data_IF_887091491111
#
_entry.id   IF_887091491111
#
_cell.length_a   1.000
_cell.length_b   1.000
_cell.length_c   1.000
_cell.angle_alpha   90.00
_cell.angle_beta   90.00
_cell.angle_gamma   90.00
#
_symmetry.space_group_name_H-M   'P 1'
#
loop_
_entity.id
_entity.type
_entity.pdbx_description
1 polymer ?
#
# COMPACT_ATOMS: atom_id res chain seq x y z
N UNK A 1 2.05 0.66 14.05
CA UNK A 1 1.64 1.32 12.94
C UNK A 1 0.97 -0.07 12.76
N UNK A 2 -0.47 0.13 12.33
CA UNK A 2 -1.48 -0.51 11.67
C UNK A 2 -1.51 -0.99 10.06
N UNK A 3 -1.27 -1.59 9.67
CA UNK A 3 -0.67 -2.46 8.07
C UNK A 3 -1.69 -2.92 7.61
N UNK A 4 -3.04 -1.95 7.31
CA UNK A 4 -3.84 -2.49 6.15
C UNK A 4 -3.74 -2.48 5.09
N UNK A 5 -3.09 -3.47 4.56
CA UNK A 5 -2.43 -3.56 3.24
C UNK A 5 -3.55 -3.67 2.07
N UNK A 6 -4.00 -3.02 1.04
CA UNK A 6 -4.71 -3.01 0.37
C UNK A 6 -4.14 -3.06 -1.21
N UNK A 7 -3.91 -3.98 -1.67
CA UNK A 7 -3.38 -4.29 -3.34
C UNK A 7 -3.94 -4.00 -4.31
N UNK A 8 -3.49 -2.83 -5.37
CA UNK A 8 -4.18 -2.62 -6.95
C UNK A 8 -3.70 -4.34 -7.33
N UNK A 9 -4.20 -4.28 -8.30
CA UNK A 9 -4.83 -5.79 -8.75
C UNK A 9 -3.13 -5.53 -9.98
N UNK A 10 -3.33 -4.60 -10.70
CA UNK A 10 -1.91 -3.78 -10.94
C UNK A 10 -1.30 -2.86 -10.57
N UNK A 11 0.05 -2.98 -10.12
CA UNK A 11 0.99 -2.07 -9.67
C UNK A 11 0.99 -0.64 -10.44
N UNK A 12 1.22 -0.78 -11.69
CA UNK A 12 1.65 0.25 -12.66
C UNK A 12 0.11 1.15 -13.16
N UNK A 13 -0.93 -0.30 -13.93
CA UNK A 13 -1.89 0.57 -14.16
C UNK A 13 -2.99 0.90 -13.12
N UNK A 14 -3.12 0.43 -11.91
CA UNK A 14 -4.48 0.41 -10.89
C UNK A 14 -3.87 1.65 -10.14
N UNK A 15 -2.86 1.57 -9.77
CA UNK A 15 -2.50 2.37 -8.86
C UNK A 15 -1.20 3.83 -9.71
N UNK A 16 -1.89 5.11 -8.97
CA UNK A 16 -0.89 6.96 -9.39
C UNK A 16 -1.01 7.52 -7.77
N UNK A 17 0.29 8.08 -7.77
CA UNK A 17 -0.03 9.10 -6.83
C UNK A 17 -0.04 10.58 -7.13
N UNK A 18 -0.98 11.26 -6.96
CA UNK A 18 -1.59 12.58 -7.39
C UNK A 18 -0.10 13.58 -6.69
N UNK A 19 0.09 13.01 -5.08
CA UNK A 19 0.94 14.11 -4.48
C UNK A 19 1.17 13.39 -3.45
N UNK A 20 2.43 13.65 -2.94
CA UNK A 20 3.66 14.49 -3.71
C UNK A 20 4.06 13.84 -5.33
N UNK A 21 4.82 14.22 -5.87
CA UNK A 21 5.10 13.84 -6.69
C UNK A 21 7.27 13.48 -6.24
N UNK A 22 8.12 13.74 -5.38
CA UNK A 22 8.86 13.23 -5.15
C UNK A 22 8.60 12.16 -3.59
N UNK A 23 8.03 11.14 -3.91
CA UNK A 23 7.54 10.41 -2.40
C UNK A 23 9.27 10.56 -1.40
N UNK A 24 10.08 9.97 -2.45
CA UNK A 24 11.42 9.61 -1.75
C UNK A 24 11.89 10.83 -0.28
N UNK A 25 11.21 12.22 -0.96
CA UNK A 25 12.24 13.83 -0.64
C UNK A 25 11.02 14.26 0.54
N UNK A 26 9.27 13.83 -0.20
CA UNK A 26 8.82 14.57 0.56
C UNK A 26 7.77 13.77 1.90
N UNK A 27 7.83 12.41 1.61
CA UNK A 27 7.09 11.63 2.93
C UNK A 27 8.36 11.36 2.92
N UNK A 28 7.89 10.52 4.62
CA UNK A 28 9.13 10.13 5.30
C UNK A 28 9.26 8.57 5.24
N UNK A 29 10.31 7.55 5.45
CA UNK A 29 10.11 6.45 5.00
C UNK A 29 10.40 5.66 6.50
N UNK A 30 9.59 4.59 6.40
CA UNK A 30 10.14 3.25 7.76
C UNK A 30 10.85 2.34 6.63
N UNK A 31 12.10 1.71 7.11
CA UNK A 31 12.04 0.52 6.13
C UNK A 31 12.89 -0.26 7.08
N UNK A 32 13.04 -2.00 7.06
CA UNK A 32 13.22 -3.28 7.54
C UNK A 32 14.08 -4.54 6.77
N UNK A 33 14.71 -4.88 7.46
CA UNK A 33 15.09 -6.22 6.97
C UNK A 33 16.22 -5.89 5.46
N UNK A 34 16.07 -6.70 4.44
CA UNK A 34 16.64 -6.09 3.39
C UNK A 34 16.75 -4.50 2.58
N UNK A 35 15.38 -3.75 3.60
CA UNK A 35 15.42 -2.85 2.92
C UNK A 35 14.56 -2.71 1.83
N UNK A 36 13.83 -4.08 1.25
CA UNK A 36 13.06 -3.62 0.15
C UNK A 36 12.05 -2.94 -0.54
N UNK A 37 11.44 -2.85 1.40
CA UNK A 37 9.73 -1.69 0.82
C UNK A 37 10.01 -0.99 1.73
N UNK A 38 9.80 0.15 0.96
CA UNK A 38 9.98 1.67 1.63
C UNK A 38 8.19 2.11 2.20
N UNK A 39 8.05 1.92 3.38
CA UNK A 39 6.55 2.44 4.02
C UNK A 39 6.80 3.57 4.29
N UNK A 40 5.91 4.42 3.38
CA UNK A 40 5.42 5.94 3.15
C UNK A 40 4.81 6.02 4.50
N UNK A 41 4.89 7.56 5.17
CA UNK A 41 4.17 8.58 6.09
C UNK A 41 4.62 9.89 5.51
N UNK A 42 2.75 10.25 5.96
CA UNK A 42 2.97 11.61 6.29
C UNK A 42 4.52 11.99 7.14
N UNK A 43 4.88 13.14 7.55
CA UNK A 43 5.88 13.66 8.36
C UNK A 43 5.57 14.19 9.20
N UNK A 44 3.91 14.87 8.93
CA UNK A 44 3.26 16.42 9.60
C UNK A 44 2.19 15.52 10.53
N UNK A 45 1.54 14.00 10.00
CA UNK A 45 0.45 13.97 11.01
C UNK A 45 0.78 12.46 11.28
N UNK A 46 2.18 11.58 10.92
CA UNK A 46 2.50 9.97 11.24
C UNK A 46 1.80 9.18 10.27
N UNK A 47 0.56 9.77 9.32
CA UNK A 47 -0.15 8.62 8.40
C UNK A 47 0.65 8.10 7.75
N UNK A 48 0.48 6.27 7.70
CA UNK A 48 1.39 5.85 6.33
C UNK A 48 -0.44 5.76 5.24
N UNK A 49 0.94 6.13 4.35
CA UNK A 49 0.06 6.43 3.23
C UNK A 49 0.17 5.29 1.95
N UNK A 50 1.07 4.94 1.65
CA UNK A 50 1.46 3.64 1.12
C UNK A 50 2.75 3.01 1.40
N UNK A 51 2.99 1.70 0.95
CA UNK A 51 4.28 0.92 0.54
C UNK A 51 4.29 0.76 -0.78
N UNK A 52 5.68 0.80 -0.95
CA UNK A 52 6.47 0.58 -2.40
C UNK A 52 7.79 -0.37 -2.06
N UNK A 53 8.36 -0.82 -3.20
CA UNK A 53 8.67 -1.59 -3.89
C UNK A 53 9.17 -1.45 -5.58
N UNK A 54 10.69 -1.22 -5.71
CA UNK A 54 10.39 -0.84 -7.34
C UNK A 54 11.14 0.16 -7.24
N UNK A 55 11.36 0.94 -8.90
CA UNK A 55 11.70 2.10 -9.23
C UNK A 55 10.17 3.08 -9.41
N UNK A 56 10.06 3.98 -9.39
CA UNK A 56 9.28 5.35 -9.40
C UNK A 56 9.38 5.91 -10.35
N UNK A 57 8.31 6.64 -11.55
CA UNK A 57 8.25 7.11 -12.38
C UNK A 57 7.47 8.41 -12.48
N UNK A 58 7.98 9.65 -12.93
CA UNK A 58 6.78 10.59 -13.23
C UNK A 58 6.33 10.57 -14.39
N UNK A 59 4.88 10.85 -14.43
CA UNK A 59 4.11 10.26 -15.75
C UNK A 59 3.11 11.38 -16.21
N UNK A 60 2.63 11.67 -17.46
CA UNK A 60 1.27 12.94 -17.50
C UNK A 60 0.14 11.77 -17.82
N UNK A 61 -0.76 11.57 -17.13
CA UNK A 61 -2.00 11.11 -17.54
C UNK A 61 -2.77 12.33 -17.82
N UNK A 62 -4.26 11.94 -18.94
CA UNK A 62 -4.96 12.68 -19.29
C UNK A 62 -5.97 12.35 -17.37
N UNK A 63 -6.56 13.35 -17.42
CA UNK A 63 -7.84 13.21 -16.33
C UNK A 63 -9.06 13.27 -16.77
N UNK A 64 -10.18 12.52 -16.42
CA UNK A 64 -11.53 12.47 -16.38
C UNK A 64 -12.18 13.83 -16.78
N UNK A 65 -11.60 14.97 -16.61
CA UNK A 65 -12.27 16.18 -17.42
C UNK A 65 -11.53 16.68 -18.49
N UNK A 66 -10.42 15.73 -19.03
CA UNK A 66 -9.87 16.00 -20.68
C UNK A 66 -8.96 17.22 -20.18
N UNK A 67 -7.98 17.12 -19.01
CA UNK A 67 -6.98 17.81 -18.72
C UNK A 67 -6.05 17.06 -18.64
N UNK A 68 -4.68 17.55 -18.61
CA UNK A 68 -3.62 16.71 -18.33
C UNK A 68 -3.12 17.04 -17.17
N UNK A 69 -2.92 15.50 -16.19
CA UNK A 69 -1.98 15.75 -14.73
C UNK A 69 -0.50 15.07 -14.48
N UNK A 70 -0.04 15.66 -13.93
CA UNK A 70 1.69 14.79 -13.79
C UNK A 70 1.20 13.98 -12.45
N UNK A 71 1.78 12.97 -12.46
CA UNK A 71 1.32 11.51 -11.30
C UNK A 71 3.00 11.73 -11.04
N UNK A 72 3.17 10.55 -10.47
CA UNK A 72 3.46 9.16 -9.77
C UNK A 72 3.35 8.01 -10.09
N UNK A 73 4.18 7.27 -10.60
CA UNK A 73 3.77 5.75 -10.57
C UNK A 73 4.60 4.65 -11.05
N UNK A 74 4.39 3.58 -10.20
CA UNK A 74 5.20 2.51 -10.59
C UNK A 74 5.68 2.20 -12.10
N UNK A 75 7.19 2.17 -12.06
CA UNK A 75 7.60 2.28 -13.44
C UNK A 75 7.99 0.91 -13.25
N UNK A 76 7.51 0.20 -14.61
CA UNK A 76 7.41 -1.53 -14.97
C UNK A 76 7.73 -1.73 -16.25
N UNK A 77 9.04 -2.66 -16.83
CA UNK A 77 8.68 -2.82 -18.21
C UNK A 77 8.21 -4.23 -18.37
N UNK A 78 7.51 -4.87 -17.22
CA UNK A 78 6.66 -6.22 -17.87
C UNK A 78 7.83 -7.21 -17.28
N UNK A 79 8.77 -6.92 -16.74
CA UNK A 79 9.63 -8.30 -15.94
C UNK A 79 8.80 -8.49 -14.23
N UNK A 80 9.22 -10.12 -14.68
CA UNK A 80 8.57 -10.43 -13.44
C UNK A 80 9.74 -10.14 -11.90
N UNK A 81 10.64 -10.09 -12.19
CA UNK A 81 11.71 -9.81 -11.31
C UNK A 81 11.78 -8.48 -11.20
N UNK A 82 11.55 -7.23 -11.95
CA UNK A 82 11.09 -5.92 -11.62
C UNK A 82 9.89 -5.64 -11.30
N UNK A 83 8.84 -6.30 -11.06
CA UNK A 83 7.55 -6.18 -10.21
C UNK A 83 7.80 -5.52 -9.19
N UNK A 84 6.85 -4.44 -9.36
CA UNK A 84 6.63 -3.25 -8.33
C UNK A 84 5.75 -3.49 -7.66
N UNK A 85 6.30 -3.57 -6.59
CA UNK A 85 5.11 -4.16 -4.85
C UNK A 85 4.49 -2.41 -4.62
N UNK A 86 2.96 -2.33 -4.20
CA UNK A 86 2.59 -1.07 -3.93
C UNK A 86 1.61 -1.71 -3.12
N UNK A 87 1.27 -1.15 -1.98
CA UNK A 87 0.33 -1.63 -1.18
C UNK A 87 -0.29 0.07 -0.46
N UNK A 88 -1.72 0.36 -0.29
CA UNK A 88 -2.48 2.17 -0.21
C UNK A 88 -2.53 1.22 1.21
N UNK A 89 -2.80 2.00 2.39
CA UNK A 89 -3.36 2.49 3.68
C UNK A 89 -5.00 2.25 3.73
N UNK A 90 -5.49 0.72 3.69
CA UNK A 90 -6.80 0.81 3.82
C UNK A 90 -7.49 1.89 4.70
N UNK A 91 -6.99 2.26 5.50
CA UNK A 91 -8.03 2.91 6.71
C UNK A 91 -7.57 4.44 6.34
N UNK A 92 -6.82 5.15 4.72
CA UNK A 92 -6.99 6.24 4.09
C UNK A 92 -7.64 5.92 3.19
N UNK A 93 -8.33 5.21 2.70
CA UNK A 93 -8.97 5.18 1.57
C UNK A 93 -10.20 5.71 2.12
N UNK A 94 -10.76 6.79 1.06
CA UNK A 94 -11.77 7.28 0.49
C UNK A 94 -13.14 6.63 1.20
N UNK A 95 -14.06 6.81 1.66
CA UNK A 95 -15.50 6.00 1.72
C UNK A 95 -16.23 5.75 0.78
N UNK A 96 -16.29 4.27 0.74
CA UNK A 96 -17.14 3.90 -1.11
C UNK A 96 -18.63 3.00 -0.10
N UNK A 97 -19.72 3.06 -1.68
CA UNK A 97 -20.53 2.05 -0.70
C UNK A 97 -19.82 0.36 -0.98
N UNK A 98 -18.98 0.51 -1.53
CA UNK A 98 -18.51 -0.78 -1.57
C UNK A 98 -17.23 -1.19 -1.12
N UNK A 99 -17.22 -0.28 -0.20
CA UNK A 99 -15.48 -0.69 1.19
C UNK A 99 -15.78 0.39 2.52
N UNK A 100 -16.95 -1.00 2.85
CA UNK A 100 -16.75 -0.40 4.64
C UNK A 100 -15.40 -1.62 5.33
N UNK A 101 -14.71 -1.26 5.89
CA UNK A 101 -13.72 -2.13 6.50
C UNK A 101 -14.23 -2.81 7.66
N UNK A 102 -15.93 -2.41 7.96
CA UNK A 102 -16.50 -3.36 9.08
C UNK A 102 -17.45 -4.38 8.28
N UNK A 103 -17.04 -4.32 7.38
CA UNK A 103 -18.38 -5.16 6.15
C UNK A 103 -16.98 -6.35 5.68
N UNK A 104 -15.99 -5.90 5.26
CA UNK A 104 -15.22 -6.44 5.26
C UNK A 104 -14.43 -7.44 5.87
N UNK A 105 -14.22 -7.21 7.09
CA UNK A 105 -13.72 -7.83 8.21
C UNK A 105 -14.77 -8.78 8.87
N UNK A 106 -16.42 -8.53 8.90
CA UNK A 106 -17.30 -9.35 9.02
C UNK A 106 -17.13 -10.20 8.14
N UNK A 107 -17.66 -9.85 6.57
CA UNK A 107 -17.21 -10.86 5.81
C UNK A 107 -16.42 -11.79 5.47
N UNK A 108 -15.00 -11.70 6.42
CA UNK A 108 -14.10 -12.44 6.22
C UNK A 108 -13.38 -12.48 5.12
N UNK A 109 -13.13 -10.88 4.73
CA UNK A 109 -12.67 -10.49 3.18
C UNK A 109 -11.00 -10.02 3.85
N UNK A 110 -10.55 -9.94 4.76
CA UNK A 110 -9.20 -9.51 5.43
C UNK A 110 -8.67 -10.64 5.82
N UNK A 111 -7.60 -10.89 5.42
CA UNK A 111 -6.53 -11.73 5.59
C UNK A 111 -5.89 -11.33 6.75
N UNK A 112 -5.24 -11.44 8.10
CA UNK A 112 -4.25 -11.39 8.86
C UNK A 112 -3.18 -12.36 8.92
N UNK A 113 -2.31 -11.60 9.22
CA UNK A 113 -0.71 -12.22 8.99
C UNK A 113 -0.29 -12.14 10.03
N UNK A 114 0.65 -13.09 9.85
CA UNK A 114 1.29 -13.00 11.61
C UNK A 114 2.62 -12.53 11.25
N UNK A 115 2.53 -11.06 11.42
CA UNK A 115 4.26 -10.47 10.93
C UNK A 115 4.82 -10.34 12.29
N UNK A 116 4.99 -11.29 13.30
CA UNK A 116 5.48 -10.32 15.01
C UNK A 116 6.01 -11.83 15.17
N UNK A 117 5.48 -12.97 15.20
CA UNK A 117 6.24 -14.03 15.40
C UNK A 117 7.30 -14.04 14.74
N UNK A 118 8.51 -14.91 14.92
CA UNK A 118 10.00 -15.41 14.59
C UNK A 118 9.94 -16.44 13.37
N UNK A 119 10.22 -16.09 12.06
CA UNK A 119 10.32 -16.87 10.86
C UNK A 119 9.67 -18.39 11.22
N UNK A 120 10.29 -18.92 11.79
CA UNK A 120 9.99 -20.91 12.27
C UNK A 120 9.12 -20.74 13.18
N UNK A 121 8.13 -20.01 13.77
CA UNK A 121 7.14 -19.65 14.76
C UNK A 121 6.17 -19.10 13.60
N UNK A 122 6.24 -18.56 12.70
CA UNK A 122 4.85 -17.90 12.05
C UNK A 122 3.72 -18.87 11.54
N UNK A 123 2.58 -18.29 12.49
CA UNK A 123 1.22 -18.96 11.84
C UNK A 123 1.13 -18.38 10.24
N UNK A 124 -0.26 -19.89 10.19
CA UNK A 124 -0.86 -19.53 8.92
C UNK A 124 -1.79 -18.01 8.96
N UNK A 125 -1.94 -17.48 7.53
CA UNK A 125 -3.10 -16.29 7.45
C UNK A 125 -4.61 -16.82 7.97
N UNK A 126 -4.96 -15.98 8.30
CA UNK A 126 -6.62 -16.51 8.91
C UNK A 126 -7.17 -15.17 8.59
N UNK A 127 -8.62 -15.30 8.63
CA UNK A 127 -9.49 -14.72 8.23
C UNK A 127 -10.78 -14.14 9.20
N UNK A 128 -10.71 -14.81 10.16
CA UNK A 128 -11.52 -14.70 11.58
C UNK A 128 -11.31 -13.57 12.12
N UNK A 129 -10.14 -13.21 12.82
CA UNK A 129 -9.45 -11.82 13.28
C UNK A 129 -8.09 -11.70 13.92
N UNK A 130 -7.47 -10.77 14.07
CA UNK A 130 -5.85 -10.14 13.78
C UNK A 130 -5.41 -11.21 14.86
N UNK A 131 -4.37 -11.69 14.26
CA UNK A 131 -3.06 -12.57 15.57
C UNK A 131 -3.42 -11.77 17.04
N UNK A 132 -2.34 -12.42 17.46
CA UNK A 132 -2.16 -11.82 19.01
C UNK A 132 -1.19 -10.41 18.78
N UNK A 133 -1.82 -9.42 19.23
CA UNK A 133 -1.41 -8.04 19.00
C UNK A 133 -1.57 -7.65 17.94
N UNK A 134 -2.34 -7.80 17.28
CA UNK A 134 -2.82 -7.24 16.36
C UNK A 134 -4.08 -6.43 15.99
N UNK A 135 -4.44 -5.53 15.15
CA UNK A 135 -5.81 -4.82 15.45
C UNK A 135 -6.49 -5.39 13.86
N UNK A 136 -7.85 -5.18 14.19
CA UNK A 136 -8.96 -5.23 13.07
C UNK A 136 -8.84 -4.20 11.89
#
# INVERSE_FOLDING_TARGET
MNFFHVHPAHARDDFMLLSPLEPDKELSTYQCYEMKRKYYFCPKCGVRCLTFGGEGEIDVVDDDKGGKRTVWRAKWDGDKDTEPYVAVNGTTMDPREDFDLRILTEEKRVQYFDGRSEPEKEKDPRWDRPHYCGSY
#
